data_IF_464267842853
#
_entry.id   IF_464267842853
#
_cell.length_a   1.000
_cell.length_b   1.000
_cell.length_c   1.000
_cell.angle_alpha   90.00
_cell.angle_beta   90.00
_cell.angle_gamma   90.00
#
_symmetry.space_group_name_H-M   'P 1'
#
loop_
_entity.id
_entity.type
_entity.pdbx_description
1 polymer ?
#
# COMPACT_ATOMS: atom_id res chain seq x y z
N UNK A 1 10.33 18.35 -20.19
CA UNK A 1 11.79 19.06 -19.39
C UNK A 1 11.81 17.60 -19.06
N UNK A 2 12.93 17.69 -19.20
CA UNK A 2 13.92 15.62 -18.72
C UNK A 2 13.97 16.06 -17.06
N UNK A 3 14.34 17.06 -16.43
CA UNK A 3 14.17 16.79 -14.90
C UNK A 3 13.04 16.50 -14.47
N UNK A 4 11.76 16.81 -15.05
CA UNK A 4 10.46 16.86 -14.42
C UNK A 4 10.31 15.07 -15.00
N UNK A 5 10.32 14.52 -15.90
CA UNK A 5 10.42 13.46 -16.48
C UNK A 5 11.26 12.35 -15.73
N UNK A 6 12.35 13.04 -14.89
CA UNK A 6 13.10 11.75 -14.00
C UNK A 6 12.43 11.94 -12.93
N UNK A 7 11.54 12.57 -12.10
CA UNK A 7 10.95 12.79 -10.99
C UNK A 7 9.71 12.04 -11.44
N UNK A 8 9.15 12.23 -12.57
CA UNK A 8 7.83 11.36 -13.06
C UNK A 8 8.33 10.33 -12.12
N UNK A 9 9.46 9.55 -13.14
CA UNK A 9 10.21 7.62 -13.60
C UNK A 9 10.50 7.40 -12.07
N UNK A 10 10.56 8.37 -11.33
CA UNK A 10 10.97 7.74 -9.72
C UNK A 10 9.68 7.56 -8.69
N UNK A 11 9.20 8.60 -9.00
CA UNK A 11 7.70 8.28 -8.34
C UNK A 11 6.73 7.00 -8.50
N UNK A 12 7.01 6.74 -9.60
CA UNK A 12 6.54 5.54 -10.45
C UNK A 12 6.92 4.31 -9.57
N UNK A 13 8.69 3.97 -9.64
CA UNK A 13 8.84 3.36 -9.05
C UNK A 13 8.56 3.22 -7.61
N UNK A 14 8.34 3.94 -6.92
CA UNK A 14 8.06 3.91 -5.58
C UNK A 14 6.87 3.93 -5.38
N UNK A 15 5.91 3.73 -6.36
CA UNK A 15 4.11 3.26 -6.17
C UNK A 15 4.39 2.07 -6.88
N UNK A 16 4.96 1.32 -7.31
CA UNK A 16 5.41 -0.01 -7.36
C UNK A 16 6.12 -0.45 -5.99
N UNK A 17 6.97 -0.27 -5.61
CA UNK A 17 7.45 -0.68 -4.53
C UNK A 17 6.19 -0.50 -2.96
N UNK A 18 5.60 0.25 -3.14
CA UNK A 18 4.40 0.43 -1.92
C UNK A 18 3.41 -0.59 -2.32
N UNK A 19 3.17 -0.58 -3.78
CA UNK A 19 2.31 -1.46 -4.08
C UNK A 19 2.34 -2.80 -3.61
N UNK A 20 3.51 -3.59 -3.88
CA UNK A 20 4.44 -4.70 -3.19
C UNK A 20 4.60 -4.72 -1.75
N UNK A 21 4.77 -3.70 -0.84
CA UNK A 21 4.47 -3.59 0.48
C UNK A 21 2.94 -4.02 0.73
N UNK A 22 1.84 -3.20 0.16
CA UNK A 22 0.32 -3.92 0.47
C UNK A 22 0.48 -4.92 0.18
N UNK A 23 0.39 -5.44 -0.67
CA UNK A 23 0.39 -6.89 -1.32
C UNK A 23 1.20 -7.55 0.21
N UNK A 24 2.48 -7.68 0.52
CA UNK A 24 2.69 -8.34 1.48
C UNK A 24 1.58 -8.31 2.83
N UNK A 25 1.57 -7.07 2.51
CA UNK A 25 0.72 -6.82 4.13
C UNK A 25 -0.76 -7.50 4.42
N UNK A 26 -1.33 -7.71 3.19
CA UNK A 26 -2.77 -8.40 2.66
C UNK A 26 -2.65 -9.83 2.95
N UNK A 27 -1.04 -10.13 2.46
CA UNK A 27 -0.54 -11.58 2.43
C UNK A 27 -0.64 -12.04 3.78
N UNK A 28 -0.41 -10.94 4.75
CA UNK A 28 -0.05 -11.45 5.96
C UNK A 28 -1.64 -11.58 6.81
N UNK A 29 -2.48 -10.40 6.13
CA UNK A 29 -3.90 -10.56 6.98
C UNK A 29 -4.80 -11.87 6.78
N UNK A 30 -4.24 -12.39 5.45
CA UNK A 30 -5.11 -13.66 4.97
C UNK A 30 -4.39 -14.74 5.40
N UNK A 31 -3.48 -14.84 6.19
CA UNK A 31 -2.62 -15.54 6.91
C UNK A 31 -2.82 -16.16 8.43
N UNK A 32 -3.47 -14.60 9.00
CA UNK A 32 -4.17 -14.73 10.18
C UNK A 32 -5.40 -15.44 10.27
N UNK A 33 -5.93 -14.83 8.98
CA UNK A 33 -7.72 -15.43 8.78
C UNK A 33 -7.60 -16.96 8.58
N UNK A 34 -6.57 -17.33 8.24
CA UNK A 34 -6.84 -18.71 7.01
C UNK A 34 -6.43 -19.25 8.80
N UNK A 35 -5.53 -18.87 9.60
CA UNK A 35 -4.89 -19.97 10.85
C UNK A 35 -6.16 -19.48 12.03
N UNK A 36 -7.32 -19.19 11.48
CA UNK A 36 -8.29 -19.11 12.68
C UNK A 36 -9.59 -20.19 12.42
N UNK A 37 -9.82 -20.79 12.68
CA UNK A 37 -11.03 -22.22 12.80
C UNK A 37 -12.20 -21.49 12.12
N UNK A 38 -13.28 -22.05 11.74
CA UNK A 38 -14.96 -21.60 11.13
C UNK A 38 -15.61 -21.15 12.45
N UNK A 39 -15.04 -21.62 13.50
CA UNK A 39 -16.02 -21.65 14.86
C UNK A 39 -15.30 -21.44 15.64
N UNK A 40 -14.19 -20.21 15.63
CA UNK A 40 -13.39 -19.80 16.45
C UNK A 40 -13.18 -17.94 15.96
N UNK A 41 -13.60 -17.08 16.63
CA UNK A 41 -13.13 -15.74 16.80
C UNK A 41 -11.86 -15.35 16.95
N UNK A 42 -11.29 -14.61 16.26
CA UNK A 42 -9.79 -14.23 16.39
C UNK A 42 -10.06 -13.54 17.86
N UNK A 43 -8.11 -13.84 18.74
CA UNK A 43 -8.08 -13.69 19.87
C UNK A 43 -7.70 -12.12 19.88
N UNK A 44 -7.33 -11.69 21.31
CA UNK A 44 -7.06 -10.63 21.33
C UNK A 44 -6.11 -9.89 20.82
N UNK A 45 -4.66 -11.48 20.39
CA UNK A 45 -3.51 -10.71 19.94
C UNK A 45 -3.92 -10.97 18.38
N UNK A 46 -4.30 -11.74 17.81
CA UNK A 46 -4.84 -11.98 16.31
C UNK A 46 -5.28 -10.84 15.97
N UNK A 47 -6.35 -10.30 16.49
CA UNK A 47 -7.16 -9.25 16.26
C UNK A 47 -6.40 -7.64 15.66
N UNK A 48 -5.47 -7.75 17.48
CA UNK A 48 -4.86 -6.70 17.13
C UNK A 48 -3.81 -6.46 16.07
N UNK A 49 -2.88 -7.55 15.98
CA UNK A 49 -1.89 -8.00 14.56
C UNK A 49 -2.51 -7.44 13.16
N UNK A 50 -3.98 -8.32 12.92
CA UNK A 50 -4.80 -7.90 12.14
C UNK A 50 -4.92 -6.42 11.95
N UNK A 51 -5.56 -5.65 13.13
CA UNK A 51 -5.85 -4.40 12.90
C UNK A 51 -4.79 -3.37 12.55
N UNK A 52 -3.85 -4.10 12.71
CA UNK A 52 -2.17 -3.34 13.17
C UNK A 52 -2.32 -3.31 11.35
N UNK A 53 -2.10 -4.35 11.04
CA UNK A 53 -1.19 -4.71 9.23
C UNK A 53 -2.88 -3.60 8.70
N UNK A 54 -3.95 -3.71 8.69
CA UNK A 54 -5.00 -3.21 8.18
C UNK A 54 -5.01 -1.81 8.00
N UNK A 55 -4.25 -1.01 9.13
CA UNK A 55 -3.96 0.49 9.33
C UNK A 55 -2.94 0.53 8.45
N UNK A 56 -1.54 -0.28 8.70
CA UNK A 56 -0.98 0.02 7.93
C UNK A 56 -1.21 -0.06 5.99
N UNK A 57 -1.63 -1.04 5.76
CA UNK A 57 -2.88 -1.00 4.55
C UNK A 57 -3.10 -0.07 3.51
N UNK A 58 -4.08 0.72 4.75
CA UNK A 58 -5.03 1.61 4.53
C UNK A 58 -3.61 2.89 4.39
N UNK A 59 -3.25 3.04 4.94
CA UNK A 59 -2.12 4.71 4.88
C UNK A 59 -0.69 4.32 4.23
N UNK A 60 -0.60 3.33 3.44
CA UNK A 60 -0.48 3.03 2.19
C UNK A 60 -1.08 3.40 0.91
N UNK A 61 -2.59 3.09 0.89
CA UNK A 61 -3.28 3.29 0.06
C UNK A 61 -3.53 4.89 -0.26
N UNK A 62 -3.23 5.18 1.02
CA UNK A 62 -3.36 7.23 1.28
C UNK A 62 -2.12 7.37 0.28
N UNK A 63 -0.73 7.06 0.79
CA UNK A 63 0.34 7.45 0.07
C UNK A 63 0.29 7.50 -1.55
N UNK A 64 -0.09 6.30 -2.07
CA UNK A 64 -0.29 5.49 -3.32
C UNK A 64 -1.36 6.66 -3.97
N UNK A 65 -2.42 7.39 -3.41
CA UNK A 65 -3.04 8.15 -3.99
C UNK A 65 -2.52 9.79 -3.96
N UNK A 66 -1.56 10.04 -2.79
CA UNK A 66 -1.34 11.28 -2.74
C UNK A 66 -0.04 11.12 -3.76
N UNK A 67 1.00 10.49 -4.07
CA UNK A 67 1.77 10.04 -5.60
C UNK A 67 0.81 9.92 -6.74
N UNK A 68 0.08 9.01 -7.01
CA UNK A 68 -0.85 9.31 -8.06
C UNK A 68 -1.35 11.12 -8.69
N UNK A 69 -1.71 11.63 -8.03
CA UNK A 69 -1.94 12.66 -7.66
C UNK A 69 -0.79 14.06 -8.01
N UNK A 70 0.65 13.43 -7.24
CA UNK A 70 1.37 14.25 -7.69
C UNK A 70 2.29 14.07 -8.89
N UNK A 71 2.10 12.95 -9.28
CA UNK A 71 2.10 12.54 -10.76
C UNK A 71 1.35 13.08 -12.15
N UNK A 72 -0.05 12.95 -11.61
CA UNK A 72 -0.83 13.48 -12.75
C UNK A 72 -0.29 15.66 -12.95
N UNK A 73 -0.14 16.07 -11.59
CA UNK A 73 0.58 17.39 -11.84
C UNK A 73 2.27 17.02 -12.68
N UNK A 74 2.77 16.35 -12.27
CA UNK A 74 3.68 16.49 -13.19
C UNK A 74 3.62 16.08 -14.39
N UNK A 75 3.04 15.35 -15.29
CA UNK A 75 2.79 14.89 -16.31
C UNK A 75 2.26 16.45 -17.42
N UNK A 76 1.44 17.20 -16.69
CA UNK A 76 1.23 18.21 -17.71
C UNK A 76 2.37 19.16 -17.99
N UNK A 77 3.97 19.01 -17.56
CA UNK A 77 4.65 18.98 -17.89
C UNK A 77 5.87 18.63 -18.47
N UNK A 78 5.25 17.37 -18.64
CA UNK A 78 6.13 15.99 -19.41
C UNK A 78 6.11 15.78 -20.54
N UNK A 79 5.66 16.96 -21.60
CA UNK A 79 5.62 16.61 -22.93
C UNK A 79 6.59 18.01 -23.71
#
# INVERSE_FOLDING_TARGET
>A
MKKIKEQYNKLSEIMETIGNIISDLEKEKVDIEQNIDEDRDMNYIEQEMYDELDEQSNSLYCCLECIGNAMDWLEKYTD
#
